data_IF_285755109562
#
_entry.id   IF_285755109562
#
_cell.length_a   1.000
_cell.length_b   1.000
_cell.length_c   1.000
_cell.angle_alpha   90.00
_cell.angle_beta   90.00
_cell.angle_gamma   90.00
#
_symmetry.space_group_name_H-M   'P 1'
#
loop_
_entity.id
_entity.type
_entity.pdbx_description
1 polymer ?
#
# COMPACT_ATOMS: atom_id res chain seq x y z
N UNK A 1 13.85 5.78 -7.19
CA UNK A 1 15.15 4.83 -6.45
C UNK A 1 15.16 3.85 -8.06
N UNK A 2 16.29 3.09 -7.75
CA UNK A 2 16.64 1.99 -8.84
C UNK A 2 17.87 1.05 -8.31
N UNK A 3 17.42 -0.13 -8.94
CA UNK A 3 18.17 -1.45 -8.07
C UNK A 3 19.87 -0.79 -8.24
N UNK A 4 20.53 -0.54 -9.04
CA UNK A 4 21.99 0.05 -9.13
C UNK A 4 22.35 0.79 -8.31
N UNK A 5 21.45 1.98 -7.87
CA UNK A 5 22.14 3.11 -6.70
C UNK A 5 21.38 2.07 -5.33
N UNK A 6 20.76 1.60 -4.91
CA UNK A 6 20.48 0.31 -4.09
C UNK A 6 21.98 -0.57 -4.29
N UNK A 7 21.95 -1.02 -5.23
CA UNK A 7 23.72 -1.90 -4.88
C UNK A 7 24.68 -1.15 -4.61
N UNK A 8 24.62 0.52 -4.97
CA UNK A 8 25.65 0.99 -4.58
C UNK A 8 25.89 1.24 -3.21
N UNK A 9 24.87 1.61 -2.79
CA UNK A 9 24.56 2.07 -1.24
C UNK A 9 24.82 0.88 -0.51
N UNK A 10 24.51 -0.54 -0.38
CA UNK A 10 24.63 -1.69 0.21
C UNK A 10 26.39 -2.21 -0.08
N UNK A 11 27.08 -1.41 -1.37
CA UNK A 11 28.60 -1.75 -1.42
C UNK A 11 29.74 -0.70 -0.26
N UNK A 12 28.73 0.57 -0.56
CA UNK A 12 29.00 0.93 0.38
C UNK A 12 29.09 0.90 1.72
N UNK A 13 27.97 0.11 2.55
CA UNK A 13 27.71 -0.63 3.89
C UNK A 13 28.74 -1.50 3.88
N UNK A 14 28.95 -2.46 3.03
CA UNK A 14 30.12 -3.41 3.56
C UNK A 14 31.20 -3.10 3.62
N UNK A 15 31.69 -2.11 2.82
CA UNK A 15 32.94 -1.09 2.66
C UNK A 15 33.18 -0.30 3.79
N UNK A 16 31.97 -0.11 4.37
CA UNK A 16 32.31 0.71 5.52
C UNK A 16 32.06 -0.10 6.84
N UNK A 17 31.72 -1.66 6.83
CA UNK A 17 32.30 -2.39 7.72
C UNK A 17 30.94 -2.11 8.84
N UNK A 18 29.68 -2.04 8.24
CA UNK A 18 28.32 -2.51 9.25
C UNK A 18 27.52 -3.50 9.72
N UNK A 19 27.45 -3.83 10.81
CA UNK A 19 27.29 -5.14 10.88
C UNK A 19 26.14 -5.43 10.92
N UNK A 20 25.30 -4.77 10.21
CA UNK A 20 23.55 -4.88 10.33
C UNK A 20 23.06 -4.07 8.84
N UNK A 21 22.85 -4.78 7.88
CA UNK A 21 22.34 -4.08 6.66
C UNK A 21 20.29 -4.21 6.59
N UNK A 22 19.59 -3.31 6.98
CA UNK A 22 18.24 -3.57 6.93
C UNK A 22 17.97 -2.74 5.40
N UNK A 23 17.45 -3.93 4.93
CA UNK A 23 17.20 -3.24 3.35
C UNK A 23 15.61 -3.66 2.51
N UNK A 24 15.15 -2.66 1.96
CA UNK A 24 13.82 -2.96 1.41
C UNK A 24 13.98 -2.79 0.11
N UNK A 25 13.87 -4.24 -0.80
CA UNK A 25 14.41 -4.22 -2.10
C UNK A 25 13.73 -3.33 -3.17
N UNK A 26 13.97 -2.76 -4.25
CA UNK A 26 13.39 -2.11 -4.98
C UNK A 26 13.29 -2.73 -6.28
N UNK A 27 14.12 -4.10 -6.26
CA UNK A 27 13.86 -5.49 -6.86
C UNK A 27 14.90 -6.38 -6.56
N UNK A 28 14.37 -7.52 -5.74
CA UNK A 28 15.04 -8.33 -5.04
C UNK A 28 15.99 -9.19 -5.60
N UNK A 29 15.78 -9.41 -6.99
CA UNK A 29 16.55 -10.72 -7.57
C UNK A 29 18.04 -9.64 -7.97
N UNK A 30 17.84 -8.02 -8.35
CA UNK A 30 18.82 -7.58 -8.96
C UNK A 30 19.97 -7.55 -7.56
N UNK A 31 19.24 -6.81 -6.44
CA UNK A 31 20.28 -6.76 -5.47
C UNK A 31 20.77 -8.38 -4.20
N UNK A 32 20.67 -9.01 -4.88
CA UNK A 32 20.73 -10.67 -4.44
C UNK A 32 22.22 -10.96 -4.26
N UNK A 33 22.92 -10.34 -5.15
CA UNK A 33 24.52 -10.89 -5.28
C UNK A 33 25.29 -9.79 -4.50
N UNK A 34 24.42 -8.76 -4.36
CA UNK A 34 25.61 -7.69 -3.05
C UNK A 34 25.07 -8.02 -1.65
N UNK A 35 23.47 -8.73 -1.30
CA UNK A 35 24.05 -8.85 -0.37
C UNK A 35 24.00 -9.73 0.63
N UNK A 36 24.35 -11.23 -1.06
CA UNK A 36 25.16 -12.59 -0.61
C UNK A 36 26.37 -11.58 0.09
N UNK A 37 27.02 -10.65 -0.78
CA UNK A 37 28.38 -10.64 -0.43
C UNK A 37 28.61 -9.79 1.12
N UNK A 38 27.55 -8.97 1.09
CA UNK A 38 27.43 -8.79 2.69
C UNK A 38 27.18 -9.56 3.59
N UNK A 39 27.05 -11.07 3.69
CA UNK A 39 26.96 -12.13 4.23
C UNK A 39 28.07 -12.94 4.37
N UNK A 40 28.83 -12.85 3.13
CA UNK A 40 29.62 -13.08 3.05
C UNK A 40 30.79 -12.77 3.77
N UNK A 41 30.99 -11.20 4.19
CA UNK A 41 31.36 -10.24 4.77
C UNK A 41 31.25 -10.15 6.50
N UNK A 42 30.31 -11.20 7.00
CA UNK A 42 29.98 -11.87 8.18
C UNK A 42 28.74 -10.57 8.62
N UNK A 43 28.00 -9.91 7.76
CA UNK A 43 27.40 -8.69 8.08
C UNK A 43 25.66 -8.81 7.82
N UNK A 44 25.10 -8.93 9.01
CA UNK A 44 23.42 -9.71 9.06
C UNK A 44 23.08 -8.46 7.60
N UNK A 45 22.16 -9.31 6.77
CA UNK A 45 21.06 -8.81 6.08
C UNK A 45 19.79 -8.94 6.26
N UNK A 46 19.19 -8.15 6.88
CA UNK A 46 17.38 -8.27 7.05
C UNK A 46 16.69 -7.19 6.04
N UNK A 47 15.60 -8.23 5.71
CA UNK A 47 14.87 -7.68 4.31
C UNK A 47 13.56 -7.26 4.76
N UNK A 48 13.09 -6.26 4.62
CA UNK A 48 11.82 -5.28 4.45
C UNK A 48 11.17 -5.59 3.60
N UNK A 49 9.49 -5.94 4.00
CA UNK A 49 8.40 -5.81 2.82
C UNK A 49 8.84 -6.90 1.51
N UNK A 50 9.89 -7.71 1.96
CA UNK A 50 9.99 -8.55 0.53
C UNK A 50 10.57 -9.55 1.02
N UNK A 51 10.92 -10.75 -0.04
CA UNK A 51 11.52 -11.94 0.48
C UNK A 51 12.89 -12.16 -0.37
N UNK A 52 13.79 -12.35 0.09
CA UNK A 52 15.39 -12.44 -0.45
C UNK A 52 15.92 -13.89 0.29
N UNK A 53 16.34 -14.50 -1.17
CA UNK A 53 17.46 -15.98 -0.60
C UNK A 53 18.52 -15.50 0.31
N UNK A 54 18.94 -14.37 0.11
CA UNK A 54 20.47 -14.14 0.79
C UNK A 54 19.92 -13.04 1.33
N UNK A 55 19.57 -13.36 2.56
CA UNK A 55 19.24 -12.75 3.86
C UNK A 55 19.07 -13.85 5.17
N UNK A 56 19.47 -13.17 5.94
CA UNK A 56 19.32 -13.56 7.89
C UNK A 56 18.48 -13.79 7.44
N UNK A 57 17.22 -12.77 7.78
CA UNK A 57 15.86 -12.70 7.90
C UNK A 57 15.10 -11.67 7.14
N UNK A 58 13.65 -12.43 6.70
CA UNK A 58 12.88 -11.60 6.04
C UNK A 58 11.65 -11.18 6.84
N UNK A 59 11.14 -10.20 6.92
CA UNK A 59 10.07 -9.43 7.53
C UNK A 59 9.21 -9.24 5.90
N UNK A 60 7.96 -9.95 5.50
CA UNK A 60 7.29 -10.04 4.65
C UNK A 60 6.05 -9.57 5.17
N UNK A 61 5.24 -8.81 4.38
CA UNK A 61 3.77 -8.80 4.33
C UNK A 61 2.96 -8.97 3.26
N UNK A 62 2.40 -10.13 3.23
CA UNK A 62 1.10 -10.90 2.33
C UNK A 62 0.48 -9.84 2.08
N UNK A 63 1.09 -9.26 0.98
CA UNK A 63 0.53 -8.26 0.24
C UNK A 63 -0.62 -8.30 -0.78
N UNK A 64 -1.03 -9.54 -1.22
CA UNK A 64 -2.33 -10.11 -1.48
C UNK A 64 -3.70 -10.20 -0.70
N UNK A 65 -2.96 -10.89 0.31
CA UNK A 65 -4.10 -10.88 1.72
C UNK A 65 -4.59 -9.32 1.78
N UNK A 66 -3.71 -8.69 2.32
CA UNK A 66 -3.58 -7.03 2.69
C UNK A 66 -4.80 -6.65 1.88
N UNK A 67 -4.83 -7.21 0.21
CA UNK A 67 -5.10 -6.28 -0.93
C UNK A 67 -7.02 -7.36 -0.71
N UNK A 68 -6.65 -8.60 -0.49
CA UNK A 68 -8.00 -9.24 -0.03
C UNK A 68 -8.86 -8.70 0.89
N UNK A 69 -8.42 -8.34 2.15
CA UNK A 69 -9.01 -7.38 3.54
C UNK A 69 -9.59 -6.19 2.78
N UNK A 70 -8.52 -4.99 2.32
CA UNK A 70 -9.08 -3.83 1.52
C UNK A 70 -10.37 -4.16 0.60
N UNK A 71 -10.27 -5.13 -0.39
CA UNK A 71 -11.21 -5.14 -1.22
C UNK A 71 -12.79 -5.92 -0.46
N UNK A 72 -12.38 -6.44 0.45
CA UNK A 72 -13.61 -6.93 1.34
C UNK A 72 -14.33 -6.35 1.87
N UNK A 73 -13.48 -5.12 2.81
CA UNK A 73 -14.28 -4.12 3.61
C UNK A 73 -14.95 -3.23 2.77
N UNK A 74 -14.39 -2.99 1.34
CA UNK A 74 -15.41 -1.92 0.05
C UNK A 74 -16.69 -3.02 -0.30
N UNK A 75 -16.24 -3.89 -0.02
CA UNK A 75 -17.66 -5.30 -0.81
C UNK A 75 -18.95 -5.26 0.35
N UNK A 76 -18.25 -5.11 1.45
CA UNK A 76 -19.27 -5.19 2.63
C UNK A 76 -20.19 -3.79 2.86
N UNK A 77 -19.25 -2.71 2.40
CA UNK A 77 -19.75 -1.68 2.43
C UNK A 77 -20.66 -1.17 0.70
N UNK A 78 -20.49 -1.65 -0.01
CA UNK A 78 -21.14 -1.98 -1.26
C UNK A 78 -22.35 -2.57 -0.76
N UNK A 79 -22.42 -3.76 -0.56
CA UNK A 79 -23.38 -4.86 -0.35
C UNK A 79 -24.15 -4.14 0.83
N UNK A 80 -24.11 -3.01 1.43
CA UNK A 80 -24.55 -2.38 2.87
C UNK A 80 -25.65 -1.24 2.10
N UNK A 81 -24.98 -0.55 1.27
CA UNK A 81 -25.49 0.22 0.86
C UNK A 81 -26.29 0.35 -0.60
N UNK A 82 -25.40 -0.59 -1.27
CA UNK A 82 -26.70 -0.71 -3.24
C UNK A 82 -26.91 -2.00 -3.29
N UNK A 83 -26.62 -2.96 -2.36
CA UNK A 83 -27.29 -4.20 -2.43
C UNK A 83 -26.89 -4.99 -3.71
N UNK A 84 -27.76 -5.68 -4.51
CA UNK A 84 -28.12 -5.86 -6.00
C UNK A 84 -27.91 -4.95 -6.96
N UNK A 85 -28.03 -3.82 -6.91
CA UNK A 85 -27.75 -3.34 -7.91
C UNK A 85 -26.17 -2.67 -8.35
N UNK A 86 -25.31 -2.84 -7.19
CA UNK A 86 -23.87 -2.34 -7.58
C UNK A 86 -23.82 -1.35 -7.41
N UNK A 87 -22.61 -0.51 -7.16
CA UNK A 87 -22.32 0.72 -7.81
C UNK A 87 -20.75 0.91 -8.36
N UNK A 88 -20.30 2.24 -9.33
CA UNK A 88 -19.18 2.37 -9.70
C UNK A 88 -17.85 2.26 -8.52
N UNK A 89 -17.02 1.50 -9.03
CA UNK A 89 -15.81 1.25 -8.59
C UNK A 89 -14.65 1.76 -8.78
N UNK A 90 -13.44 2.96 -8.25
CA UNK A 90 -12.28 3.04 -8.61
C UNK A 90 -11.66 1.83 -7.79
N UNK A 91 -10.13 1.75 -8.44
CA UNK A 91 -8.87 1.42 -7.77
C UNK A 91 -7.80 2.18 -8.12
N UNK A 92 -7.00 2.46 -7.12
CA UNK A 92 -5.98 3.43 -7.20
C UNK A 92 -4.68 2.75 -6.41
N UNK A 93 -4.23 1.88 -7.83
CA UNK A 93 -3.21 1.13 -7.70
C UNK A 93 -1.98 1.82 -7.99
N UNK A 94 -1.21 0.60 -8.12
CA UNK A 94 0.73 0.72 -8.84
C UNK A 94 1.44 -0.04 -9.25
N UNK A 95 0.94 -0.70 -10.29
CA UNK A 95 1.42 -2.20 -10.86
C UNK A 95 2.75 -1.99 -11.07
N UNK A 96 3.26 -1.07 -11.29
CA UNK A 96 5.01 -0.93 -11.96
C UNK A 96 5.35 -1.55 -10.61
N UNK A 97 5.18 -1.58 -9.42
CA UNK A 97 5.85 -2.54 -8.08
C UNK A 97 5.18 -3.73 -7.44
N UNK A 98 6.07 -4.80 -8.13
CA UNK A 98 5.71 -6.29 -7.86
C UNK A 98 4.54 -6.52 -6.66
N UNK A 99 5.29 -6.45 -5.86
CA UNK A 99 4.12 -6.10 -4.31
C UNK A 99 3.19 -5.67 -4.54
N UNK A 100 3.15 -4.30 -4.63
CA UNK A 100 1.57 -3.33 -5.22
C UNK A 100 0.75 -3.97 -6.03
N UNK A 101 1.01 -4.44 -7.08
CA UNK A 101 0.60 -5.36 -8.02
C UNK A 101 -0.29 -6.57 -7.28
N UNK A 102 0.26 -7.02 -6.87
CA UNK A 102 -0.03 -8.31 -5.68
C UNK A 102 -1.42 -7.63 -4.81
N UNK A 103 -0.99 -6.72 -4.38
CA UNK A 103 -2.46 -5.78 -3.47
C UNK A 103 -3.37 -5.36 -3.84
N UNK A 104 -3.20 -4.94 -5.38
CA UNK A 104 -3.87 -4.22 -6.28
C UNK A 104 -4.73 -6.03 -6.64
N UNK A 105 -4.17 -6.79 -7.39
CA UNK A 105 -4.71 -8.19 -7.74
C UNK A 105 -5.54 -8.55 -6.30
N UNK A 106 -5.48 -8.57 -4.91
CA UNK A 106 -6.28 -8.60 -4.08
C UNK A 106 -7.31 -8.01 -3.54
N UNK A 107 -7.30 -6.70 -3.94
CA UNK A 107 -8.84 -6.08 -4.00
C UNK A 107 -9.49 -6.57 -4.85
N UNK A 108 -9.45 -6.72 -6.14
CA UNK A 108 -10.07 -6.61 -7.63
C UNK A 108 -10.45 -8.40 -7.55
N UNK A 109 -9.91 -9.07 -6.88
CA UNK A 109 -10.52 -10.50 -6.52
C UNK A 109 -11.54 -10.60 -5.50
N UNK A 110 -11.44 -9.65 -4.48
CA UNK A 110 -12.30 -9.77 -3.50
C UNK A 110 -13.20 -8.82 -4.02
N UNK A 111 -13.12 -8.14 -4.53
CA UNK A 111 -14.70 -7.09 -5.31
C UNK A 111 -15.52 -8.26 -6.09
N UNK A 112 -14.61 -9.14 -6.83
CA UNK A 112 -15.35 -9.85 -7.41
C UNK A 112 -15.93 -10.81 -7.45
N UNK A 113 -15.83 -11.09 -6.35
CA UNK A 113 -16.41 -12.34 -5.44
C UNK A 113 -17.39 -12.06 -4.75
N UNK A 114 -17.27 -10.63 -3.95
CA UNK A 114 -18.16 -10.47 -2.83
C UNK A 114 -18.81 -9.38 -3.25
N UNK A 115 -18.30 -8.86 -3.79
CA UNK A 115 -19.60 -7.58 -4.96
C UNK A 115 -19.65 -7.65 -6.27
N UNK A 116 -19.90 -8.82 -6.52
CA UNK A 116 -20.14 -8.83 -8.43
C UNK A 116 -20.45 -7.83 -9.10
N UNK A 117 -21.69 -7.24 -8.33
CA UNK A 117 -22.03 -6.09 -9.35
C UNK A 117 -21.98 -5.16 -9.08
N UNK A 118 -20.73 -5.08 -8.48
CA UNK A 118 -19.74 -3.56 -8.41
C UNK A 118 -19.23 -3.77 -9.85
N UNK A 119 -19.04 -2.67 -10.60
CA UNK A 119 -18.59 -2.64 -11.66
C UNK A 119 -17.40 -1.29 -11.58
N UNK A 120 -15.69 -1.90 -11.83
CA UNK A 120 -14.47 -1.32 -11.67
C UNK A 120 -13.93 -0.31 -12.87
N UNK A 121 -14.64 1.08 -13.16
CA UNK A 121 -14.77 1.75 -14.07
C UNK A 121 -13.54 2.47 -14.18
N UNK A 122 -12.60 2.35 -13.13
CA UNK A 122 -11.20 2.68 -13.55
C UNK A 122 -10.43 2.14 -12.65
N UNK A 123 -8.78 2.28 -13.11
CA UNK A 123 -7.86 1.59 -12.23
C UNK A 123 -7.27 1.91 -12.80
N UNK A 124 -6.23 2.95 -11.99
CA UNK A 124 -5.15 4.14 -12.31
C UNK A 124 -4.06 4.16 -11.06
N UNK A 125 -2.94 4.34 -11.67
CA UNK A 125 -1.53 4.32 -10.68
C UNK A 125 -1.80 5.59 -10.01
N UNK A 126 -1.60 5.14 -8.47
CA UNK A 126 -1.57 6.37 -7.33
C UNK A 126 -0.64 5.77 -6.45
N UNK A 127 0.46 6.10 -6.01
CA UNK A 127 1.08 6.15 -5.19
C UNK A 127 1.72 7.04 -3.90
N UNK A 128 1.07 8.11 -4.46
CA UNK A 128 1.31 9.29 -3.65
C UNK A 128 -0.01 10.15 -3.85
N UNK A 129 -0.46 11.39 -2.92
CA UNK A 129 -1.31 12.49 -2.62
C UNK A 129 -1.28 12.82 -3.85
N UNK A 130 -0.48 13.30 -4.90
CA UNK A 130 -0.28 14.41 -5.98
C UNK A 130 -0.78 13.41 -6.91
N UNK A 131 -0.36 11.94 -7.14
CA UNK A 131 -1.07 11.16 -8.03
C UNK A 131 -2.33 10.93 -7.87
N UNK A 132 -2.68 10.44 -6.73
CA UNK A 132 -3.91 10.17 -6.10
C UNK A 132 -5.02 11.45 -6.37
N UNK A 133 -5.02 12.58 -5.90
CA UNK A 133 -5.47 13.54 -6.58
C UNK A 133 -6.03 13.82 -7.85
N UNK A 134 -4.61 13.75 -8.74
CA UNK A 134 -5.13 13.90 -10.67
C UNK A 134 -5.58 12.96 -11.23
N UNK A 135 -5.00 11.49 -10.17
CA UNK A 135 -6.23 10.61 -10.89
C UNK A 135 -7.78 10.87 -10.57
N UNK A 136 -7.98 10.93 -9.68
CA UNK A 136 -9.27 11.05 -8.95
C UNK A 136 -9.83 12.30 -9.53
N UNK A 137 -9.51 13.01 -9.35
CA UNK A 137 -9.99 14.96 -10.29
C UNK A 137 -10.49 14.34 -11.90
N UNK A 138 -9.80 13.55 -12.41
CA UNK A 138 -9.73 12.65 -13.57
C UNK A 138 -10.98 12.15 -13.80
N UNK A 139 -10.79 11.21 -13.35
CA UNK A 139 -11.79 10.07 -12.86
C UNK A 139 -13.40 10.63 -12.53
N UNK A 140 -13.27 11.14 -11.86
CA UNK A 140 -14.74 12.40 -11.60
C UNK A 140 -15.40 12.58 -12.36
N UNK A 141 -14.40 13.32 -13.22
CA UNK A 141 -15.02 14.06 -14.54
C UNK A 141 -16.00 13.35 -15.27
N UNK A 142 -15.23 11.99 -15.49
CA UNK A 142 -15.31 10.64 -17.09
C UNK A 142 -16.40 9.80 -16.34
N UNK A 143 -16.58 9.64 -14.66
CA UNK A 143 -17.20 8.95 -13.81
C UNK A 143 -18.07 9.58 -12.35
N UNK A 144 -18.67 10.23 -12.68
CA UNK A 144 -19.16 11.62 -11.77
C UNK A 144 -20.16 10.57 -10.52
N UNK A 145 -20.58 9.17 -10.94
CA UNK A 145 -21.62 8.21 -9.80
C UNK A 145 -20.56 7.66 -9.18
N UNK A 146 -19.30 7.54 -9.00
CA UNK A 146 -17.94 6.52 -8.22
C UNK A 146 -18.42 7.11 -6.93
N UNK A 147 -18.65 5.56 -6.14
CA UNK A 147 -19.37 5.50 -5.22
C UNK A 147 -18.18 4.78 -4.18
N UNK A 148 -17.37 3.81 -4.61
CA UNK A 148 -16.62 3.51 -3.60
C UNK A 148 -14.74 3.71 -4.51
N UNK A 149 -13.77 4.03 -3.70
CA UNK A 149 -12.52 4.18 -4.10
C UNK A 149 -11.44 3.20 -2.95
N UNK A 150 -10.78 2.12 -3.97
CA UNK A 150 -9.70 1.28 -3.11
C UNK A 150 -8.54 1.88 -3.82
N UNK A 151 -7.91 2.04 -2.63
CA UNK A 151 -6.43 2.83 -2.76
C UNK A 151 -5.36 1.31 -1.91
N UNK A 152 -4.34 1.36 -3.13
CA UNK A 152 -3.43 0.19 -1.98
C UNK A 152 -2.21 0.54 -0.89
N UNK A 153 -2.59 1.92 -0.72
CA UNK A 153 -2.00 2.74 -0.16
C UNK A 153 -2.50 4.45 0.54
N UNK A 154 -2.06 4.44 1.85
CA UNK A 154 -2.29 5.69 2.39
C UNK A 154 -2.58 6.96 1.32
N UNK A 155 -1.42 7.43 0.24
CA UNK A 155 -0.78 8.36 -0.36
C UNK A 155 -1.78 8.30 -1.39
N UNK A 156 -2.11 7.36 -2.05
CA UNK A 156 -3.27 7.76 -3.25
C UNK A 156 -4.86 7.91 -2.85
N UNK A 157 -5.05 7.23 -1.19
CA UNK A 157 -5.95 7.51 -0.40
C UNK A 157 -6.34 9.04 -0.14
N UNK A 158 -5.42 9.73 0.39
CA UNK A 158 -5.47 11.14 1.18
C UNK A 158 -5.45 12.22 -0.43
N UNK A 159 -4.93 11.25 -1.25
CA UNK A 159 -5.18 12.37 -2.33
C UNK A 159 -6.73 12.06 -3.19
N UNK A 160 -7.27 11.15 -3.22
CA UNK A 160 -8.97 10.63 -3.40
C UNK A 160 -9.37 11.96 -2.25
N UNK A 161 -9.41 11.50 -1.08
CA UNK A 161 -10.14 12.01 0.07
C UNK A 161 -10.33 13.96 -0.82
N UNK A 162 -9.06 14.51 -0.92
CA UNK A 162 -8.56 15.80 -1.35
C UNK A 162 -9.69 16.37 -2.56
N UNK A 163 -9.72 15.39 -3.66
CA UNK A 163 -10.69 15.22 -4.98
C UNK A 163 -12.05 15.33 -4.63
N UNK A 164 -12.32 13.92 -3.61
CA UNK A 164 -13.70 13.81 -3.21
C UNK A 164 -14.58 15.10 -2.37
N UNK A 165 -13.68 15.41 -1.59
CA UNK A 165 -13.68 17.27 -0.74
C UNK A 165 -13.93 18.55 -1.81
N UNK A 166 -13.42 18.24 -2.69
CA UNK A 166 -13.64 19.44 -3.56
C UNK A 166 -14.46 19.38 -4.18
N UNK A 167 -15.46 18.24 -4.80
CA UNK A 167 -16.19 17.69 -5.11
C UNK A 167 -17.47 18.33 -4.59
N UNK A 168 -17.48 17.68 -3.30
CA UNK A 168 -18.78 17.48 -2.61
C UNK A 168 -18.59 18.73 -1.50
N UNK A 169 -17.40 19.22 -1.17
CA UNK A 169 -17.56 20.49 -0.01
C UNK A 169 -17.52 19.95 1.00
N UNK A 170 -18.62 21.02 1.97
CA UNK A 170 -18.61 20.06 3.46
C UNK A 170 -19.77 19.02 3.81
N UNK A 171 -20.67 18.83 2.65
CA UNK A 171 -21.44 18.05 2.19
C UNK A 171 -20.97 16.06 2.06
N UNK A 172 -20.88 15.84 3.14
CA UNK A 172 -19.77 14.38 2.65
C UNK A 172 -21.25 13.15 2.49
N UNK A 173 -21.42 12.45 1.66
CA UNK A 173 -22.77 11.25 1.28
C UNK A 173 -21.98 10.66 1.94
N UNK A 174 -23.13 9.65 2.64
CA UNK A 174 -22.78 8.32 3.07
C UNK A 174 -22.89 7.00 2.59
N UNK A 175 -23.33 7.51 1.09
CA UNK A 175 -22.89 6.43 0.16
C UNK A 175 -21.55 6.51 -0.63
N UNK A 176 -21.13 7.17 -0.13
CA UNK A 176 -19.12 7.18 -0.76
C UNK A 176 -18.44 6.91 0.46
N UNK A 177 -17.48 6.36 -0.11
CA UNK A 177 -15.77 5.87 0.70
C UNK A 177 -14.81 5.32 0.45
N UNK A 178 -13.91 5.88 0.74
CA UNK A 178 -12.68 5.13 0.70
C UNK A 178 -11.83 3.92 1.26
N UNK A 179 -11.68 2.79 0.89
CA UNK A 179 -10.89 1.98 1.53
C UNK A 179 -9.63 1.83 1.02
N UNK A 180 -8.53 1.75 2.12
CA UNK A 180 -6.82 1.64 1.80
C UNK A 180 -6.20 1.10 3.03
N UNK A 181 -5.18 1.28 2.67
CA UNK A 181 -4.11 0.71 4.19
C UNK A 181 -3.42 2.17 4.31
N UNK A 182 -2.32 1.71 5.21
CA UNK A 182 -1.17 2.96 5.73
C UNK A 182 -1.77 3.55 7.22
N UNK A 183 -2.38 3.27 8.33
CA UNK A 183 -2.83 4.35 9.35
C UNK A 183 -2.10 5.75 9.38
N UNK A 184 -2.00 6.91 8.50
CA UNK A 184 -1.84 7.66 8.54
C UNK A 184 -2.07 8.61 9.78
N UNK A 185 -1.61 9.95 10.35
CA UNK A 185 -1.99 10.91 11.06
C UNK A 185 -3.39 11.51 9.93
N UNK A 186 -3.15 11.45 8.59
CA UNK A 186 -4.55 12.28 7.62
C UNK A 186 -5.13 10.96 7.49
N UNK A 187 -5.06 9.90 7.27
CA UNK A 187 -6.09 9.02 7.51
C UNK A 187 -7.39 8.94 8.54
N UNK A 188 -6.64 9.03 9.55
CA UNK A 188 -7.22 9.46 11.19
C UNK A 188 -7.78 10.42 11.44
N UNK A 189 -6.95 11.65 10.89
CA UNK A 189 -8.00 12.91 10.93
C UNK A 189 -9.25 12.54 10.05
N UNK A 190 -9.26 11.88 8.89
CA UNK A 190 -10.53 12.00 7.83
C UNK A 190 -11.42 11.22 8.58
N UNK A 191 -11.21 10.20 9.11
CA UNK A 191 -11.92 9.28 9.80
C UNK A 191 -12.40 9.77 10.85
N UNK A 192 -11.68 10.82 11.99
CA UNK A 192 -12.99 11.74 13.07
C UNK A 192 -13.42 12.75 12.31
N UNK A 193 -13.17 13.31 11.57
CA UNK A 193 -13.67 14.43 10.95
C UNK A 193 -15.04 14.04 10.22
N UNK A 194 -15.29 12.39 9.80
CA UNK A 194 -16.27 12.17 8.94
C UNK A 194 -16.06 12.33 7.61
N UNK A 195 -15.16 12.71 6.93
CA UNK A 195 -14.77 12.99 5.58
C UNK A 195 -14.80 11.25 4.99
N UNK A 196 -14.40 10.90 3.69
CA UNK A 196 -14.62 9.85 2.84
C UNK A 196 -14.05 8.97 3.40
N UNK A 197 -12.70 8.54 4.43
CA UNK A 197 -12.38 7.27 4.75
C UNK A 197 -13.23 6.86 5.38
N UNK A 198 -13.72 5.67 4.54
CA UNK A 198 -14.39 4.70 5.81
C UNK A 198 -14.22 3.65 6.19
N UNK A 199 -12.41 3.21 5.87
CA UNK A 199 -11.78 2.05 6.42
C UNK A 199 -10.21 2.30 5.98
N UNK A 200 -9.44 1.96 7.17
CA UNK A 200 -8.31 1.59 6.69
C UNK A 200 -7.55 0.58 7.91
N UNK A 201 -6.68 -0.27 6.72
CA UNK A 201 -6.61 -1.50 6.96
C UNK A 201 -5.16 -1.64 7.39
N UNK A 202 -4.87 -1.83 9.01
CA UNK A 202 -3.55 -1.73 9.28
C UNK A 202 -3.20 -3.04 10.05
N UNK A 203 -2.38 -3.65 9.41
CA UNK A 203 -1.78 -5.17 9.48
C UNK A 203 -0.83 -5.10 11.13
N UNK A 204 -0.08 -3.78 10.71
CA UNK A 204 1.42 -3.79 12.36
C UNK A 204 1.10 -2.67 12.61
N UNK A 205 0.25 -1.79 12.46
CA UNK A 205 0.35 -0.56 13.52
C UNK A 205 1.14 0.57 12.27
N UNK A 206 1.46 1.35 13.21
CA UNK A 206 2.16 2.66 12.17
C UNK A 206 3.76 2.57 12.28
N UNK A 207 3.51 2.98 11.11
CA UNK A 207 5.12 2.83 10.70
C UNK A 207 6.63 2.93 11.69
N UNK A 208 6.23 3.79 13.02
CA UNK A 208 6.78 3.66 14.77
C UNK A 208 6.83 2.28 15.11
N UNK A 209 5.92 1.54 15.03
CA UNK A 209 5.61 0.14 15.26
C UNK A 209 6.40 -0.91 15.08
N UNK A 210 6.61 -0.73 13.44
CA UNK A 210 7.35 -1.59 12.48
C UNK A 210 9.13 -1.44 12.64
N UNK A 211 8.92 -0.02 12.71
CA UNK A 211 10.48 0.14 12.43
C UNK A 211 11.30 -0.41 14.28
N UNK A 212 10.38 -0.16 15.31
CA UNK A 212 10.92 -0.66 16.55
C UNK A 212 11.00 -1.99 16.57
N UNK A 213 10.55 -2.46 16.00
CA UNK A 213 10.10 -4.11 16.10
C UNK A 213 11.38 -4.68 14.60
N UNK A 214 11.55 -4.25 13.92
CA UNK A 214 13.15 -4.37 12.34
C UNK A 214 14.13 -3.75 13.10
N UNK A 215 14.52 -3.08 14.01
CA UNK A 215 15.24 -2.78 14.96
C UNK A 215 15.78 -3.47 15.95
N UNK A 216 14.33 -4.06 16.38
CA UNK A 216 15.23 -4.88 18.09
C UNK A 216 15.70 -6.44 16.98
N UNK A 217 14.74 -6.63 16.14
CA UNK A 217 15.57 -7.84 15.79
C UNK A 217 16.39 -7.83 15.05
N UNK A 218 17.06 -6.79 14.24
CA UNK A 218 18.32 -6.04 13.94
C UNK A 218 19.06 -6.68 14.51
N UNK A 219 18.76 -6.48 15.64
CA UNK A 219 19.97 -6.09 17.26
C UNK A 219 20.01 -7.64 18.07
N UNK A 220 19.05 -8.56 17.64
CA UNK A 220 19.42 -9.75 17.89
C UNK A 220 20.55 -10.70 17.30
N UNK A 221 20.10 -10.15 15.74
CA UNK A 221 21.26 -10.63 14.82
C UNK A 221 22.61 -10.12 15.13
N UNK A 222 22.91 -9.23 15.01
CA UNK A 222 23.79 -8.52 15.23
C UNK A 222 24.75 -9.03 16.80
N UNK A 223 24.02 -9.54 17.49
CA UNK A 223 24.98 -10.06 19.15
C UNK A 223 25.38 -10.98 18.78
#
# INVERSE_FOLDING_TARGET
>A
ENANTQIDQIENFITSGMDVIIVQPVDPDAIEEVCKEALDSDIEVVCWDEKMENSSFNWVIENYDLGVEIGTQAADFINEKFGDKGCEVVVLGYPQTPILLERENGILDALKEKAPNAEVVANQPAIDTTEGLNAMETILQAHPDVKVVCCIGGGGATGANEALKGTYGSEVPDDIGIFSTDLTDEAIASMQNGEFDRCVVAITGNAFVCGDVIYDLSMRYAA
#
